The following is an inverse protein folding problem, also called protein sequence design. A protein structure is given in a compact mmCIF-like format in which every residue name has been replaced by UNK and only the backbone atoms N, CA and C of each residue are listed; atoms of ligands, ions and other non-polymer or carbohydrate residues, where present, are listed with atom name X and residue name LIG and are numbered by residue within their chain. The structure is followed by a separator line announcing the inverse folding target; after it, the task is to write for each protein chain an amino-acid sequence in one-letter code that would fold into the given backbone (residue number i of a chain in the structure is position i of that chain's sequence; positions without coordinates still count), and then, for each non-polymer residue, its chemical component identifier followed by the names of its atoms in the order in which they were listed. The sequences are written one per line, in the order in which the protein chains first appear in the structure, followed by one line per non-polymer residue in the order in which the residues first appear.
data_IF_398785617305
#
_entry.id   IF_398785617305
#
_cell.length_a   1.000
_cell.length_b   1.000
_cell.length_c   1.000
_cell.angle_alpha   90.00
_cell.angle_beta   90.00
_cell.angle_gamma   90.00
#
_symmetry.space_group_name_H-M   'P 1'
#
loop_
_entity.id
_entity.type
_entity.pdbx_description
1 polymer ?
#
# COMPACT_ATOMS: atom_id res chain seq x y z
N UNK A 1 17.02 -21.85 15.40
CA UNK A 1 17.57 -20.40 16.55
C UNK A 1 17.20 -18.79 15.57
N UNK A 2 16.07 -18.46 15.64
CA UNK A 2 15.79 -17.36 14.58
C UNK A 2 16.03 -16.37 15.25
N UNK A 3 16.84 -15.09 14.53
CA UNK A 3 17.62 -14.34 15.16
C UNK A 3 16.69 -12.75 14.97
N UNK A 4 15.73 -12.49 15.54
CA UNK A 4 15.59 -10.62 15.35
C UNK A 4 16.50 -9.99 15.24
N UNK A 5 16.82 -10.15 14.07
CA UNK A 5 17.91 -8.52 13.60
C UNK A 5 17.50 -7.35 14.34
N UNK A 6 17.72 -6.76 15.51
CA UNK A 6 17.89 -5.92 16.17
C UNK A 6 18.73 -4.95 15.76
N UNK A 7 19.60 -5.13 14.73
CA UNK A 7 20.80 -4.19 13.90
C UNK A 7 20.61 -3.88 12.40
N UNK A 8 20.03 -2.59 11.89
CA UNK A 8 20.81 -1.82 11.07
C UNK A 8 19.77 0.03 10.54
N UNK A 9 20.23 0.45 11.80
CA UNK A 9 19.54 1.66 11.45
C UNK A 9 20.63 2.75 10.85
N UNK A 10 21.41 2.43 10.31
CA UNK A 10 22.78 4.24 10.10
C UNK A 10 23.01 3.55 8.42
N UNK A 11 22.51 2.60 7.44
CA UNK A 11 23.13 2.58 6.16
C UNK A 11 22.64 3.22 5.10
N UNK A 12 21.29 3.71 5.21
CA UNK A 12 20.56 4.21 4.49
C UNK A 12 20.31 5.81 3.63
N UNK A 13 20.89 6.42 4.53
CA UNK A 13 20.94 8.21 4.48
C UNK A 13 21.47 8.74 3.32
N UNK A 14 22.44 7.92 2.06
CA UNK A 14 23.55 8.45 2.04
C UNK A 14 23.40 8.65 0.42
N UNK A 15 22.60 8.25 0.03
CA UNK A 15 22.39 7.66 -1.63
C UNK A 15 21.41 9.01 -2.10
N UNK A 16 20.48 9.68 -2.26
CA UNK A 16 19.35 10.68 -2.22
C UNK A 16 19.59 12.19 -2.10
N UNK A 17 21.38 12.52 -1.97
CA UNK A 17 21.32 13.89 -2.04
C UNK A 17 22.77 14.38 -2.81
N UNK A 18 23.15 13.76 -3.38
CA UNK A 18 23.91 14.39 -4.93
C UNK A 18 23.10 15.37 -5.89
N UNK A 19 22.27 16.85 -5.25
CA UNK A 19 22.23 17.73 -6.04
C UNK A 19 22.00 19.02 -5.04
N UNK A 20 22.71 19.97 -4.90
CA UNK A 20 22.82 21.16 -4.31
C UNK A 20 22.93 21.10 -2.60
N UNK A 21 24.64 21.44 -2.79
CA UNK A 21 25.19 22.32 -1.84
C UNK A 21 25.81 21.91 -0.40
N UNK A 22 26.95 21.46 -1.18
CA UNK A 22 28.23 20.95 -0.45
C UNK A 22 28.72 21.98 1.26
N UNK A 23 27.78 22.94 1.17
CA UNK A 23 28.72 24.14 1.96
C UNK A 23 27.09 24.00 3.20
N UNK A 24 25.91 23.45 3.30
CA UNK A 24 25.07 23.36 4.43
C UNK A 24 25.42 22.07 5.16
N UNK A 25 26.14 20.93 4.87
CA UNK A 25 26.11 19.64 5.87
C UNK A 25 27.06 19.56 7.08
N UNK A 26 27.25 20.88 7.41
CA UNK A 26 27.90 20.85 8.58
C UNK A 26 26.97 21.85 9.92
N UNK A 27 25.82 22.18 9.26
CA UNK A 27 24.49 22.02 10.71
C UNK A 27 23.17 21.36 10.44
N UNK A 28 23.55 20.31 10.12
CA UNK A 28 22.26 19.59 10.04
C UNK A 28 22.23 18.48 10.89
N UNK A 29 23.47 18.34 10.57
CA UNK A 29 23.94 16.94 11.88
C UNK A 29 23.40 16.35 13.14
N UNK A 30 22.77 17.57 13.40
CA UNK A 30 21.71 17.61 14.33
C UNK A 30 19.95 17.80 14.74
N UNK A 31 19.55 17.39 13.39
CA UNK A 31 18.43 17.25 13.06
C UNK A 31 17.75 15.95 12.47
N UNK A 32 18.90 15.05 12.61
CA UNK A 32 18.13 12.94 12.45
C UNK A 32 17.81 12.64 13.37
N UNK A 33 17.18 13.34 14.48
CA UNK A 33 16.47 13.09 15.46
C UNK A 33 14.73 13.45 16.47
N UNK A 34 14.49 14.77 15.14
CA UNK A 34 13.35 15.12 15.70
C UNK A 34 12.48 14.30 14.85
N UNK A 35 11.11 13.19 15.72
CA UNK A 35 9.92 13.03 15.18
C UNK A 35 9.20 14.22 15.22
N UNK A 36 8.06 14.63 14.56
CA UNK A 36 7.90 15.55 14.53
C UNK A 36 6.09 14.99 14.52
N UNK A 37 5.69 14.86 15.54
CA UNK A 37 4.15 14.15 15.82
C UNK A 37 3.33 15.33 15.18
N UNK A 38 2.63 15.69 14.26
CA UNK A 38 1.77 16.53 13.60
C UNK A 38 0.06 16.29 14.69
N UNK A 39 0.81 17.50 15.48
CA UNK A 39 -0.70 17.78 16.46
C UNK A 39 -1.59 18.87 16.17
N UNK A 40 -2.91 18.67 16.54
CA UNK A 40 -3.90 19.79 16.15
C UNK A 40 -3.75 21.39 17.32
N UNK A 41 -4.26 22.01 16.62
CA UNK A 41 -4.13 23.24 17.81
C UNK A 41 -5.97 23.37 17.85
N UNK A 42 -6.68 23.23 18.88
CA UNK A 42 -7.59 22.87 19.46
C UNK A 42 -8.13 23.92 20.48
N UNK A 43 -8.92 24.92 20.53
CA UNK A 43 -9.19 25.57 20.94
C UNK A 43 -7.74 26.65 21.85
N UNK A 44 -7.13 26.88 20.66
CA UNK A 44 -5.73 27.41 20.94
C UNK A 44 -4.65 26.56 21.64
N UNK A 45 -5.20 25.47 21.83
CA UNK A 45 -4.33 24.42 22.50
C UNK A 45 -3.83 23.69 21.66
N UNK A 46 -2.07 23.20 21.51
CA UNK A 46 -1.75 22.59 21.05
C UNK A 46 -2.28 21.14 21.52
N UNK A 47 -2.58 20.16 20.99
CA UNK A 47 -3.13 18.53 21.31
C UNK A 47 -2.37 17.87 20.57
N UNK A 48 -1.11 17.08 21.01
CA UNK A 48 -0.29 16.15 20.28
C UNK A 48 -1.22 15.05 19.89
N UNK A 49 -1.04 14.40 18.72
CA UNK A 49 -1.85 13.42 18.20
C UNK A 49 -1.75 11.88 19.22
N UNK A 50 -2.93 11.73 19.05
CA UNK A 50 -2.49 10.49 19.96
C UNK A 50 -1.85 9.67 20.04
N UNK A 51 -1.44 9.08 20.94
CA UNK A 51 0.18 7.83 20.69
C UNK A 51 -0.65 6.49 20.28
N UNK A 52 -0.35 6.51 19.23
CA UNK A 52 -0.62 5.75 18.31
C UNK A 52 0.39 4.15 19.03
N UNK A 53 -0.40 3.21 18.99
CA UNK A 53 -0.10 1.74 20.11
C UNK A 53 1.07 0.96 18.83
N UNK A 54 2.34 0.93 19.31
CA UNK A 54 3.50 0.69 18.74
C UNK A 54 3.20 -1.22 17.99
N UNK A 55 3.32 -0.88 16.92
CA UNK A 55 3.49 -2.30 16.47
C UNK A 55 4.46 -3.67 16.90
N UNK A 56 4.24 -4.60 17.24
CA UNK A 56 5.15 -5.27 17.79
C UNK A 56 4.38 -6.68 16.86
N UNK A 57 5.73 -7.79 17.32
CA UNK A 57 5.95 -9.30 16.40
C UNK A 57 6.31 -10.47 17.33
N UNK A 58 5.69 -11.14 16.90
CA UNK A 58 6.48 -12.50 17.53
C UNK A 58 6.71 -13.79 16.32
N UNK A 59 7.40 -14.00 16.32
CA UNK A 59 7.69 -15.29 15.65
C UNK A 59 7.82 -17.32 16.46
N UNK A 60 6.73 -17.26 16.18
CA UNK A 60 6.05 -18.68 17.27
C UNK A 60 6.79 -19.83 16.40
N UNK A 61 7.24 -20.03 15.29
CA UNK A 61 8.13 -21.08 14.92
C UNK A 61 8.58 -20.61 13.08
N UNK A 62 9.27 -20.99 12.61
CA UNK A 62 9.90 -21.34 11.00
C UNK A 62 8.98 -20.75 10.22
N UNK A 63 9.07 -19.55 9.19
CA UNK A 63 8.13 -19.35 8.54
C UNK A 63 6.76 -18.52 8.80
N UNK A 64 6.67 -18.38 10.24
CA UNK A 64 5.89 -18.13 10.77
C UNK A 64 6.24 -16.63 11.63
N UNK A 65 5.03 -15.80 11.56
CA UNK A 65 4.56 -14.43 12.17
C UNK A 65 3.14 -13.76 12.73
N UNK A 66 3.29 -13.85 13.73
CA UNK A 66 1.91 -12.71 14.74
C UNK A 66 2.49 -11.18 14.95
N UNK A 67 1.65 -10.44 14.26
CA UNK A 67 2.05 -8.53 14.32
C UNK A 67 0.58 -8.27 14.90
N UNK A 68 1.04 -7.69 16.03
CA UNK A 68 -0.11 -6.67 16.60
C UNK A 68 0.62 -5.69 15.80
N UNK A 69 -1.10 -4.65 14.91
CA UNK A 69 -0.56 -3.70 14.23
C UNK A 69 -1.71 -2.75 15.29
N UNK A 70 -1.93 -3.32 16.37
CA UNK A 70 -2.83 -1.78 17.28
C UNK A 70 -4.18 -1.52 16.88
N UNK A 71 -5.24 -1.07 17.83
CA UNK A 71 -6.37 -0.68 17.86
C UNK A 71 -7.64 -1.98 17.31
N UNK A 72 -6.59 -3.13 18.06
CA UNK A 72 -7.15 -4.62 18.32
C UNK A 72 -6.82 -4.98 16.69
N UNK A 73 -6.22 -4.48 15.66
CA UNK A 73 -5.93 -5.36 14.76
C UNK A 73 -4.63 -6.32 14.86
N UNK A 74 -4.57 -7.70 13.86
CA UNK A 74 -3.66 -8.53 13.87
C UNK A 74 -3.41 -8.56 12.67
N UNK A 75 -2.11 -9.47 12.04
CA UNK A 75 -1.09 -9.94 11.17
C UNK A 75 -0.89 -11.02 11.58
N UNK A 76 -0.97 -12.34 10.84
CA UNK A 76 -0.73 -13.24 10.91
C UNK A 76 -0.05 -13.30 9.71
N UNK A 77 1.38 -14.44 9.40
CA UNK A 77 2.00 -14.62 8.54
C UNK A 77 2.16 -16.43 8.36
N UNK A 78 2.34 -16.83 7.54
CA UNK A 78 2.90 -18.30 6.94
C UNK A 78 3.11 -19.05 5.89
N UNK A 79 4.51 -18.85 5.86
CA UNK A 79 5.18 -19.04 4.16
C UNK A 79 5.05 -20.55 3.72
N UNK A 80 5.16 -21.11 4.97
CA UNK A 80 4.57 -22.92 4.48
C UNK A 80 3.17 -22.66 3.22
N UNK A 81 2.26 -21.58 3.32
CA UNK A 81 1.15 -21.34 2.17
C UNK A 81 1.04 -20.35 1.58
N UNK A 82 2.24 -19.31 1.62
CA UNK A 82 2.10 -17.79 1.04
C UNK A 82 0.83 -17.32 2.12
N UNK A 83 0.90 -17.69 3.28
CA UNK A 83 -0.89 -16.80 3.66
C UNK A 83 -0.67 -15.61 4.71
N UNK A 84 -1.06 -14.79 4.24
CA UNK A 84 -1.34 -13.34 5.46
C UNK A 84 -3.06 -13.36 6.24
N UNK A 85 -3.31 -13.67 7.24
CA UNK A 85 -4.46 -12.95 7.28
C UNK A 85 -4.52 -11.69 8.44
N UNK A 86 -4.89 -11.09 7.86
CA UNK A 86 -5.67 -9.40 8.49
C UNK A 86 -6.76 -9.92 9.30
N UNK A 87 -6.82 -10.04 10.79
CA UNK A 87 -8.22 -9.66 11.24
C UNK A 87 -7.95 -8.14 11.96
N UNK A 88 -9.40 -7.74 11.88
CA UNK A 88 -10.15 -6.42 12.66
C UNK A 88 -9.84 -6.82 14.38
N UNK A 89 -10.75 -5.82 14.78
CA UNK A 89 -10.97 -5.74 16.55
C UNK A 89 -12.02 -6.63 16.43
N UNK A 90 -13.07 -6.84 15.47
CA UNK A 90 -14.57 -7.45 16.04
C UNK A 90 -14.50 -8.71 15.46
N UNK A 91 -12.88 -9.25 14.77
CA UNK A 91 -13.08 -10.36 14.82
C UNK A 91 -13.17 -10.92 12.91
N UNK A 92 -13.86 -9.92 11.99
CA UNK A 92 -13.55 -10.41 10.79
C UNK A 92 -12.09 -10.59 10.20
N UNK A 93 -12.03 -11.47 8.77
CA UNK A 93 -10.71 -11.79 8.97
C UNK A 93 -10.70 -11.87 7.18
N UNK A 94 -9.54 -11.09 6.78
CA UNK A 94 -9.42 -11.13 5.65
C UNK A 94 -7.72 -11.95 5.19
N UNK A 95 -8.29 -13.34 4.64
CA UNK A 95 -6.87 -14.19 4.61
C UNK A 95 -6.56 -14.42 2.80
N UNK A 96 -4.90 -13.93 2.38
CA UNK A 96 -4.74 -14.17 1.15
C UNK A 96 -3.48 -15.27 1.29
N UNK A 97 -3.83 -16.22 0.11
CA UNK A 97 -3.19 -17.22 0.48
C UNK A 97 -2.83 -18.05 -1.32
N UNK A 98 -1.70 -18.58 -1.44
CA UNK A 98 -1.54 -20.01 -2.64
C UNK A 98 -1.39 -19.11 -3.37
N UNK A 99 -1.75 -19.77 -4.61
CA UNK A 99 -2.31 -19.35 -5.76
C UNK A 99 -3.43 -18.18 -6.66
N UNK A 100 -3.42 -17.54 -6.53
CA UNK A 100 -3.54 -16.55 -5.56
C UNK A 100 -4.89 -15.87 -4.53
N UNK A 101 -5.33 -16.46 -3.86
CA UNK A 101 -6.79 -16.20 -3.47
C UNK A 101 -6.74 -14.87 -2.46
N UNK A 102 -7.74 -14.84 -2.32
CA UNK A 102 -8.37 -13.41 -1.39
C UNK A 102 -9.80 -13.81 -1.05
N UNK A 103 -9.91 -14.23 0.13
CA UNK A 103 -11.41 -14.45 1.04
C UNK A 103 -11.50 -13.09 2.08
N UNK A 104 -12.79 -12.83 2.49
CA UNK A 104 -13.22 -12.20 3.40
C UNK A 104 -14.29 -12.91 4.73
N UNK A 105 -13.91 -13.25 5.71
CA UNK A 105 -15.02 -14.30 6.59
C UNK A 105 -15.18 -15.67 5.89
N UNK A 106 -14.02 -16.12 5.39
CA UNK A 106 -13.93 -17.19 4.29
C UNK A 106 -14.75 -17.55 3.25
N UNK A 107 -15.21 -16.30 2.21
CA UNK A 107 -15.77 -16.19 1.44
C UNK A 107 -15.12 -15.82 0.11
N UNK A 108 -14.85 -15.98 -0.64
CA UNK A 108 -13.76 -16.28 -1.94
C UNK A 108 -14.41 -14.65 -2.30
N UNK A 109 -13.30 -13.65 -2.40
CA UNK A 109 -13.81 -12.42 -3.38
C UNK A 109 -13.28 -12.45 -4.15
N UNK A 110 -12.00 -13.01 -4.50
CA UNK A 110 -11.30 -12.50 -6.02
C UNK A 110 -9.52 -13.35 -5.32
N UNK A 111 -9.30 -13.23 -6.67
CA UNK A 111 -7.48 -13.54 -7.03
C UNK A 111 -7.25 -12.47 -7.62
N UNK A 112 -5.67 -12.44 -6.31
CA UNK A 112 -5.02 -10.96 -6.75
C UNK A 112 -3.76 -11.31 -7.73
N UNK A 113 -3.48 -9.94 -8.43
CA UNK A 113 -2.44 -10.45 -9.52
C UNK A 113 -1.21 -9.98 -9.30
N UNK A 114 -1.12 -8.81 -8.74
CA UNK A 114 0.14 -7.53 -8.37
C UNK A 114 0.08 -6.59 -7.07
N UNK A 115 0.68 -6.18 -6.93
CA UNK A 115 0.37 -5.32 -5.65
C UNK A 115 -0.57 -4.59 -5.45
N UNK A 116 -1.02 -5.15 -4.35
CA UNK A 116 -2.48 -4.78 -3.98
C UNK A 116 -2.06 -4.16 -1.99
N UNK A 117 -2.67 -2.88 -1.71
CA UNK A 117 -2.82 -2.17 -0.33
C UNK A 117 -4.44 -2.41 0.17
N UNK A 118 -4.39 -2.70 0.78
CA UNK A 118 -5.05 -2.97 2.36
C UNK A 118 -5.08 -1.64 3.30
N UNK A 119 -5.96 -1.10 2.70
CA UNK A 119 -6.32 0.34 4.04
C UNK A 119 -7.37 0.12 5.15
N UNK A 120 -6.78 -0.13 6.21
CA UNK A 120 -7.35 0.11 7.60
C UNK A 120 -8.24 0.76 7.72
N UNK A 121 -9.35 0.81 8.77
CA UNK A 121 -10.36 1.88 8.78
C UNK A 121 -8.86 3.02 10.36
N UNK A 122 -8.38 2.57 10.74
CA UNK A 122 -7.15 3.27 11.49
C UNK A 122 -6.20 4.09 10.91
N UNK A 123 -5.90 3.90 9.37
CA UNK A 123 -4.97 4.31 8.45
C UNK A 123 -4.17 3.54 8.34
N UNK A 124 -3.84 2.30 9.07
CA UNK A 124 -2.53 1.00 8.61
C UNK A 124 -2.81 0.74 7.33
N UNK A 125 -1.79 1.11 6.18
CA UNK A 125 -1.74 -0.01 5.17
C UNK A 125 -0.80 -0.71 5.00
N UNK A 126 -1.26 -1.94 4.55
CA UNK A 126 -0.56 -3.04 3.97
C UNK A 126 -0.81 -3.59 2.81
N UNK A 127 0.65 -3.41 2.18
CA UNK A 127 0.63 -3.41 1.07
C UNK A 127 1.41 -4.65 0.61
N UNK A 128 0.67 -5.37 -0.09
CA UNK A 128 1.70 -6.77 -0.63
C UNK A 128 1.73 -7.12 -1.51
N UNK A 129 3.37 -7.50 -2.09
CA UNK A 129 3.90 -7.07 -3.19
C UNK A 129 3.80 -8.66 -3.26
N UNK A 130 4.14 -8.91 -5.12
CA UNK A 130 3.76 -10.41 -5.33
C UNK A 130 5.37 -10.69 -6.39
N UNK A 131 5.42 -12.05 -6.49
CA UNK A 131 6.36 -12.32 -7.19
C UNK A 131 5.44 -13.57 -8.24
N UNK A 132 6.05 -14.26 -9.29
CA UNK A 132 5.11 -14.59 -10.08
C UNK A 132 6.18 -15.76 -10.23
N UNK A 133 5.16 -17.24 -10.51
CA UNK A 133 5.55 -18.13 -10.52
C UNK A 133 6.34 -18.23 -11.71
N UNK A 134 7.77 -19.60 -11.68
CA UNK A 134 7.91 -19.89 -13.16
C UNK A 134 6.92 -21.14 -13.64
N UNK A 135 6.43 -21.51 -12.80
CA UNK A 135 5.31 -22.59 -12.91
C UNK A 135 4.22 -23.05 -13.64
N UNK A 136 3.69 -22.03 -13.06
CA UNK A 136 1.88 -21.77 -13.28
C UNK A 136 1.68 -20.10 -13.80
N UNK A 137 2.58 -19.45 -14.09
CA UNK A 137 2.19 -18.22 -14.66
C UNK A 137 1.41 -17.25 -13.46
N UNK A 138 1.20 -18.03 -12.12
CA UNK A 138 0.51 -17.52 -10.84
C UNK A 138 1.22 -16.71 -10.20
N UNK A 139 0.79 -15.11 -9.32
CA UNK A 139 1.31 -14.45 -8.29
C UNK A 139 1.53 -15.34 -6.85
N UNK A 140 2.14 -14.97 -6.61
CA UNK A 140 2.17 -15.40 -4.59
C UNK A 140 2.76 -14.19 -3.97
N UNK A 141 2.37 -14.13 -2.76
CA UNK A 141 3.23 -12.79 -1.81
C UNK A 141 4.21 -12.97 -1.61
N UNK A 142 5.13 -11.93 -1.31
CA UNK A 142 6.47 -12.65 -1.47
C UNK A 142 6.88 -11.63 -0.49
N UNK A 143 6.68 -9.92 -0.16
CA UNK A 143 6.76 -9.12 0.75
C UNK A 143 5.46 -8.71 0.96
N UNK A 144 4.99 -8.19 2.80
CA UNK A 144 4.53 -7.35 3.37
C UNK A 144 5.10 -6.34 3.46
N UNK A 145 4.62 -4.96 3.04
CA UNK A 145 4.85 -3.77 3.83
C UNK A 145 3.85 -3.35 4.82
N UNK A 146 4.16 -2.79 5.80
CA UNK A 146 2.76 -2.72 7.07
C UNK A 146 3.69 -1.07 7.65
N UNK A 147 2.47 -0.36 7.02
CA UNK A 147 2.88 1.70 7.72
C UNK A 147 1.81 1.90 8.18
N UNK A 148 1.72 3.14 9.13
CA UNK A 148 0.99 3.59 9.94
C UNK A 148 1.94 4.53 11.09
N UNK A 149 1.30 5.97 10.11
CA UNK A 149 2.23 7.09 11.09
C UNK A 149 3.68 7.01 10.56
N UNK A 150 4.71 7.14 11.57
CA UNK A 150 5.94 6.68 11.44
C UNK A 150 6.06 5.62 11.93
N UNK A 151 5.38 4.60 12.33
CA UNK A 151 5.56 3.22 12.11
C UNK A 151 5.55 2.08 10.96
N UNK A 152 6.35 1.13 10.75
CA UNK A 152 6.62 0.48 9.57
C UNK A 152 7.20 -0.83 10.00
N UNK A 153 6.36 -1.91 9.17
CA UNK A 153 7.17 -3.48 9.34
C UNK A 153 7.11 -3.83 7.89
N UNK A 154 8.46 -4.49 7.53
CA UNK A 154 8.54 -5.48 6.64
C UNK A 154 8.75 -6.71 6.37
N UNK A 155 8.29 -7.36 5.93
CA UNK A 155 7.80 -9.14 6.21
C UNK A 155 8.30 -9.19 5.12
N UNK A 156 9.50 -10.10 4.41
CA UNK A 156 10.25 -10.68 3.05
C UNK A 156 9.61 -12.47 3.32
N UNK A 157 10.06 -12.87 2.15
CA UNK A 157 10.26 -14.38 2.08
C UNK A 157 8.93 -15.19 2.53
N UNK A 158 7.65 -14.19 2.12
CA UNK A 158 6.42 -14.69 2.58
C UNK A 158 5.81 -16.08 1.22
N UNK A 159 6.66 -15.87 -0.16
CA UNK A 159 6.39 -16.99 -0.77
C UNK A 159 6.24 -18.02 0.03
N UNK A 160 5.56 -19.45 -0.60
CA UNK A 160 5.93 -20.34 -0.93
C UNK A 160 6.66 -20.83 -1.62
N UNK A 161 6.84 -20.49 -2.72
CA UNK A 161 7.92 -20.87 -3.76
C UNK A 161 9.54 -21.02 -3.31
N UNK A 162 10.29 -20.02 -2.22
CA UNK A 162 11.36 -20.16 -2.15
C UNK A 162 10.87 -20.09 -0.76
N UNK A 163 11.80 -21.07 0.25
CA UNK A 163 11.43 -21.35 1.54
C UNK A 163 12.96 -21.11 2.23
N UNK A 164 12.87 -20.97 3.55
CA UNK A 164 14.04 -20.19 4.88
C UNK A 164 14.14 -19.03 4.54
N UNK A 165 13.97 -18.34 3.54
CA UNK A 165 14.33 -16.41 3.53
C UNK A 165 13.57 -15.75 4.24
N UNK A 166 11.86 -16.05 4.61
CA UNK A 166 11.21 -15.66 5.84
C UNK A 166 12.13 -14.83 6.52
N UNK A 167 11.68 -13.54 7.22
CA UNK A 167 12.32 -12.46 7.64
C UNK A 167 11.29 -11.28 8.22
N UNK A 168 11.26 -10.71 9.63
CA UNK A 168 10.42 -9.88 9.83
C UNK A 168 11.37 -8.75 9.97
N UNK A 169 11.38 -7.23 10.20
CA UNK A 169 11.80 -6.28 10.17
C UNK A 169 10.96 -5.09 10.84
N UNK A 170 10.93 -5.04 12.35
CA UNK A 170 10.73 -3.58 12.38
C UNK A 170 11.13 -2.90 12.50
N UNK A 171 10.21 -1.44 12.93
CA UNK A 171 10.65 -0.16 12.48
C UNK A 171 11.29 0.51 11.16
N UNK A 172 11.63 2.10 11.38
CA UNK A 172 11.98 2.78 10.16
C UNK A 172 11.02 3.28 10.41
N UNK A 173 10.88 4.37 8.75
CA UNK A 173 10.27 5.79 8.95
C UNK A 173 9.14 5.49 8.30
N UNK A 174 7.64 5.06 8.70
CA UNK A 174 6.48 4.51 8.19
C UNK A 174 6.17 5.91 6.83
N UNK A 175 6.23 6.89 7.14
CA UNK A 175 5.74 8.04 5.67
C UNK A 175 6.73 7.45 4.55
N UNK A 176 7.94 7.36 5.25
CA UNK A 176 9.37 7.00 3.98
C UNK A 176 9.18 6.21 3.07
N UNK A 177 8.92 4.90 3.82
CA UNK A 177 9.07 3.44 3.32
C UNK A 177 7.29 3.08 2.95
N UNK A 178 6.44 4.12 3.11
CA UNK A 178 4.87 3.83 2.02
C UNK A 178 5.07 4.72 1.16
N UNK A 179 5.82 6.18 0.97
CA UNK A 179 5.97 6.79 -0.32
C UNK A 179 7.09 6.18 -1.41
N UNK A 180 7.84 4.64 -0.64
CA UNK A 180 8.97 4.42 -1.78
C UNK A 180 8.13 3.22 -2.09
N UNK A 181 7.04 2.49 -1.82
CA UNK A 181 6.47 1.59 -2.07
C UNK A 181 5.08 1.92 -3.12
N UNK A 182 4.98 1.44 -4.42
CA UNK A 182 3.93 1.27 -5.19
C UNK A 182 2.79 1.15 -4.25
N UNK A 183 1.68 1.62 -4.75
CA UNK A 183 0.26 0.96 -3.92
C UNK A 183 -0.83 0.18 -4.71
N UNK A 184 -0.15 -0.16 -5.65
CA UNK A 184 -0.91 -0.93 -6.65
C UNK A 184 -2.10 -1.05 -6.77
N UNK A 185 -3.01 -1.75 -6.44
CA UNK A 185 -4.56 -1.62 -6.35
C UNK A 185 -4.86 -1.58 -4.38
N UNK A 186 -5.19 -0.37 -4.19
CA UNK A 186 -6.53 0.08 -2.80
C UNK A 186 -7.35 -0.39 -2.88
N UNK A 187 -7.49 -0.80 -1.79
CA UNK A 187 -8.54 -1.41 -1.36
C UNK A 187 -9.05 -0.76 -0.07
N UNK A 188 -10.17 -0.27 0.73
CA UNK A 188 -10.34 0.32 1.59
C UNK A 188 -11.12 -0.87 2.65
N UNK A 189 -11.22 -0.47 3.68
CA UNK A 189 -11.65 -1.50 4.91
C UNK A 189 -13.11 -0.67 4.98
N UNK A 190 -14.54 -1.43 4.62
CA UNK A 190 -15.76 -1.28 4.45
C UNK A 190 -16.28 -2.39 5.15
N UNK A 191 -16.52 -2.96 6.50
CA UNK A 191 -17.59 -4.21 6.87
C UNK A 191 -18.56 -4.31 6.67
N UNK A 192 -19.43 -3.13 5.77
CA UNK A 192 -20.66 -2.95 5.70
C UNK A 192 -21.24 -3.37 3.90
N UNK A 193 -19.63 -3.07 3.48
CA UNK A 193 -19.71 -3.62 1.65
C UNK A 193 -19.86 -5.60 2.12
N UNK A 194 -20.43 -5.69 0.92
CA UNK A 194 -20.60 -7.47 0.62
C UNK A 194 -19.25 -8.63 0.65
N UNK A 195 -17.80 -7.92 0.59
CA UNK A 195 -16.77 -8.56 0.59
C UNK A 195 -16.20 -7.87 1.80
N UNK A 196 -16.47 -6.59 2.57
CA UNK A 196 -15.58 -6.25 3.65
C UNK A 196 -14.68 -4.62 3.22
N UNK A 197 -14.67 -5.30 1.67
CA UNK A 197 -13.69 -4.27 1.35
C UNK A 197 -14.30 -3.50 0.21
N UNK A 198 -13.75 -2.06 -0.01
CA UNK A 198 -14.26 -0.83 -1.19
C UNK A 198 -13.07 -0.65 -2.29
N UNK A 199 -13.44 -0.57 -3.43
CA UNK A 199 -11.86 -0.42 -4.38
C UNK A 199 -11.81 1.17 -4.34
N UNK A 200 -10.41 1.67 -4.34
CA UNK A 200 -10.02 2.78 -4.76
C UNK A 200 -10.72 3.44 -5.90
N UNK A 201 -10.78 2.65 -6.65
CA UNK A 201 -11.15 2.97 -8.46
C UNK A 201 -12.50 3.22 -8.69
N UNK A 202 -13.66 2.82 -7.86
CA UNK A 202 -15.20 3.06 -8.26
C UNK A 202 -15.72 2.89 -6.30
N UNK A 203 -15.10 3.16 -5.85
CA UNK A 203 -15.94 3.01 -4.55
C UNK A 203 -16.22 1.92 -3.94
N UNK A 204 -16.65 0.75 -5.32
CA UNK A 204 -17.97 -0.14 -5.26
C UNK A 204 -17.06 -1.26 -3.86
N UNK A 205 -18.47 -2.45 -4.08
CA UNK A 205 -17.75 -3.30 -3.45
C UNK A 205 -16.55 -4.32 -4.11
N UNK A 206 -15.62 -4.42 -3.59
CA UNK A 206 -14.38 -5.06 -4.89
C UNK A 206 -14.66 -6.43 -5.09
N UNK A 207 -14.21 -6.98 -6.02
CA UNK A 207 -14.20 -8.40 -6.87
C UNK A 207 -13.60 -8.34 -7.94
N UNK A 208 -13.39 -9.96 -8.33
CA UNK A 208 -12.43 -10.05 -9.08
C UNK A 208 -11.69 -9.14 -10.74
N UNK A 209 -13.03 -8.02 -10.98
CA UNK A 209 -12.64 -7.02 -11.94
C UNK A 209 -11.74 -6.12 -11.36
N UNK A 210 -11.53 -5.85 -10.27
CA UNK A 210 -10.43 -5.00 -9.50
C UNK A 210 -8.91 -5.84 -9.65
N UNK A 211 -9.15 -6.93 -8.86
CA UNK A 211 -7.67 -7.55 -9.02
C UNK A 211 -6.83 -7.85 -10.38
N UNK A 212 -7.78 -8.14 -11.44
CA UNK A 212 -7.94 -7.95 -12.72
C UNK A 212 -7.21 -7.23 -13.53
N UNK A 213 -6.95 -5.65 -12.62
CA UNK A 213 -6.47 -4.70 -13.08
C UNK A 213 -5.16 -4.60 -12.82
N UNK A 214 -4.64 -5.78 -11.76
CA UNK A 214 -3.33 -5.92 -11.33
C UNK A 214 -2.47 -6.68 -12.45
N UNK A 215 -3.49 -7.44 -13.42
CA UNK A 215 -2.69 -8.61 -13.84
C UNK A 215 -1.36 -7.58 -14.70
N UNK A 216 -0.58 -8.47 -15.22
CA UNK A 216 0.75 -7.91 -16.00
C UNK A 216 0.02 -7.82 -17.19
N UNK A 217 0.00 -6.62 -17.74
CA UNK A 217 -0.39 -5.79 -19.27
C UNK A 217 -1.45 -4.77 -18.70
N UNK A 218 -2.19 -4.68 -17.44
CA UNK A 218 -3.41 -4.41 -17.10
C UNK A 218 -3.10 -2.90 -16.60
N UNK A 219 -1.68 -2.37 -16.61
CA UNK A 219 -1.81 -1.33 -15.80
C UNK A 219 -1.99 0.18 -16.44
N UNK A 220 -1.96 0.32 -17.88
CA UNK A 220 -2.22 1.32 -18.32
C UNK A 220 -3.85 1.63 -18.42
N UNK A 221 -4.76 0.35 -18.27
CA UNK A 221 -6.02 0.67 -18.13
C UNK A 221 -6.73 1.03 -16.71
N UNK A 222 -5.76 0.71 -15.27
CA UNK A 222 -5.80 0.92 -14.02
C UNK A 222 -5.59 2.42 -13.99
N UNK A 223 -4.35 2.88 -14.31
CA UNK A 223 -4.24 4.48 -14.04
C UNK A 223 -5.26 5.04 -14.68
N UNK A 224 -5.53 4.84 -15.97
CA UNK A 224 -6.46 5.70 -16.47
C UNK A 224 -8.23 5.40 -15.87
N UNK A 225 -8.47 4.56 -15.39
CA UNK A 225 -9.88 4.53 -14.61
C UNK A 225 -9.34 5.56 -13.04
N UNK A 226 -8.49 4.88 -12.55
CA UNK A 226 -8.07 6.25 -10.89
C UNK A 226 -8.19 7.59 -11.63
N UNK A 227 -7.86 7.98 -12.97
CA UNK A 227 -7.26 9.54 -12.79
C UNK A 227 -8.88 9.86 -13.42
N UNK A 228 -9.44 8.89 -14.14
CA UNK A 228 -11.62 9.49 -14.35
C UNK A 228 -11.73 9.60 -13.24
N UNK A 229 -11.67 8.93 -12.03
CA UNK A 229 -12.54 8.81 -10.97
C UNK A 229 -12.56 9.89 -10.43
N UNK A 230 -11.02 10.43 -10.11
CA UNK A 230 -10.00 11.73 -9.43
C UNK A 230 -11.13 12.88 -9.87
N UNK A 231 -10.48 12.38 -11.04
CA UNK A 231 -11.75 13.78 -12.54
C UNK A 231 -12.90 14.30 -12.06
N UNK A 232 -14.17 13.39 -12.21
CA UNK A 232 -15.26 13.09 -12.00
C UNK A 232 -15.47 14.02 -10.41
N UNK A 233 -14.81 13.82 -9.86
CA UNK A 233 -15.01 13.75 -8.15
C UNK A 233 -14.55 15.31 -8.13
N UNK A 234 -13.39 16.07 -9.21
CA UNK A 234 -13.20 17.35 -8.94
C UNK A 234 -13.75 17.90 -9.70
N UNK A 235 -14.66 17.56 -10.72
CA UNK A 235 -15.38 18.18 -11.55
C UNK A 235 -16.74 18.52 -10.86
N UNK A 236 -17.47 17.10 -9.81
CA UNK A 236 -18.49 17.63 -9.14
C UNK A 236 -18.25 18.57 -7.75
N UNK A 237 -17.41 18.43 -7.14
CA UNK A 237 -17.26 19.00 -5.96
C UNK A 237 -16.67 20.85 -6.67
N UNK A 238 -15.92 20.93 -7.79
CA UNK A 238 -15.60 22.17 -8.49
C UNK A 238 -17.47 23.00 -9.03
N UNK A 239 -18.48 22.15 -9.18
CA UNK A 239 -19.72 22.13 -9.42
C UNK A 239 -20.55 22.94 -7.78
N UNK A 240 -20.33 22.20 -6.57
CA UNK A 240 -20.63 22.62 -5.76
C UNK A 240 -20.03 23.62 -4.86
N UNK A 241 -19.06 23.92 -4.90
CA UNK A 241 -17.71 25.20 -5.09
C UNK A 241 -18.34 26.29 -5.56
N UNK A 242 -18.43 25.83 -6.73
CA UNK A 242 -18.22 27.21 -7.91
C UNK A 242 -19.95 27.94 -7.81
N UNK A 243 -20.66 27.47 -7.13
CA UNK A 243 -22.21 28.18 -7.42
C UNK A 243 -22.31 29.23 -6.54
N UNK A 244 -20.80 29.95 -5.95
CA UNK A 244 -20.40 30.83 -4.81
C UNK A 244 -19.63 32.07 -5.63
N UNK A 245 -18.62 31.74 -5.95
CA UNK A 245 -18.05 32.48 -6.64
C UNK A 245 -17.41 32.24 -8.21
N UNK A 246 -17.32 33.22 -9.04
CA UNK A 246 -16.70 33.05 -9.97
C UNK A 246 -15.22 33.62 -10.10
N UNK A 247 -14.66 32.92 -10.72
CA UNK A 247 -12.87 32.37 -10.76
C UNK A 247 -12.89 31.39 -11.82
N UNK A 248 -12.22 32.01 -12.74
CA UNK A 248 -11.92 31.44 -14.22
C UNK A 248 -10.50 30.27 -14.33
N UNK A 249 -10.92 29.52 -14.14
CA UNK A 249 -10.06 28.46 -14.77
C UNK A 249 -10.04 27.83 -16.41
N UNK A 250 -9.26 28.65 -17.29
CA UNK A 250 -8.77 27.96 -18.69
C UNK A 250 -8.37 26.84 -18.45
N UNK A 251 -8.70 25.39 -19.04
CA UNK A 251 -7.95 24.02 -19.01
C UNK A 251 -7.34 24.25 -20.20
N UNK A 252 -6.27 24.52 -20.48
CA UNK A 252 -6.01 23.98 -21.79
C UNK A 252 -5.03 22.81 -21.91
N UNK A 253 -5.94 21.78 -22.23
CA UNK A 253 -5.66 20.50 -22.74
C UNK A 253 -5.56 20.38 -23.49
N UNK A 254 -3.91 20.37 -23.69
CA UNK A 254 -3.16 20.19 -25.33
C UNK A 254 -2.50 18.57 -24.86
N UNK A 255 -3.78 18.06 -25.39
CA UNK A 255 -3.49 16.29 -25.60
C UNK A 255 -2.47 15.95 -27.06
N UNK A 256 -1.13 16.13 -26.68
CA UNK A 256 -0.55 15.41 -27.60
C UNK A 256 -0.44 13.91 -28.50
N UNK A 257 -1.22 13.87 -29.05
CA UNK A 257 -1.32 12.42 -29.89
C UNK A 257 -0.15 12.59 -30.86
N UNK A 258 0.81 11.28 -30.15
CA UNK A 258 1.75 10.92 -31.36
C UNK A 258 1.17 9.89 -32.03
N UNK A 259 0.59 10.52 -33.51
CA UNK A 259 -0.18 9.12 -34.28
C UNK A 259 0.62 8.69 -34.58
N UNK A 260 0.15 6.67 -34.37
CA UNK A 260 0.73 5.87 -34.99
C UNK A 260 0.53 5.65 -36.40
N UNK A 261 1.86 6.41 -36.98
CA UNK A 261 1.06 5.65 -38.18
C UNK A 261 2.32 4.67 -39.33
N UNK A 262 1.84 4.26 -40.42
CA UNK A 262 2.21 3.02 -41.64
C UNK A 262 2.23 1.61 -40.77
N UNK A 263 0.91 1.38 -41.24
CA UNK A 263 1.36 0.14 -42.09
C UNK A 263 0.99 0.59 -43.64
N UNK A 264 1.52 -0.13 -44.68
CA UNK A 264 1.17 0.39 -46.17
C UNK A 264 0.08 -0.55 -46.41
N UNK A 265 -0.82 -0.05 -46.77
CA UNK A 265 -2.24 -1.09 -47.59
C UNK A 265 -1.23 -1.27 -49.19
N UNK A 266 -0.99 -2.10 -49.91
CA UNK A 266 -1.08 -2.61 -51.08
C UNK A 266 -2.03 -3.01 -51.82
N UNK A 267 -2.98 -2.45 -52.70
CA UNK A 267 -3.72 -2.72 -53.60
C UNK A 267 -2.89 -3.08 -55.64
N UNK A 268 -2.73 -4.09 -55.31
CA UNK A 268 -3.34 -4.81 -56.82
C UNK A 268 -2.36 -6.13 -57.01
#
# INVERSE_FOLDING_TARGET
MTTINGSLSTAINSAILTGIGAELGKSLGSFGAMQFTLGAIVAGLFQPAPAQQPFTATMPGEGKAEIDIGDGYTLSINEASSEIVVRDADGNATRVWGDPHVSYNGEHIGDFWGTTTFQLENGTKITINTETSSWNNMTYAEQVVVTRGDQAIVIDGVSEQTKGDFSVTLGGNGYALDAAHDDGLVIHEDDASATGWTSSIDGGAVGQADFDLTKPGAEGLRETLQTFHAGLGLLLTGWLLGAGAGLGLSADASVSARAADRFPLLNL
#
